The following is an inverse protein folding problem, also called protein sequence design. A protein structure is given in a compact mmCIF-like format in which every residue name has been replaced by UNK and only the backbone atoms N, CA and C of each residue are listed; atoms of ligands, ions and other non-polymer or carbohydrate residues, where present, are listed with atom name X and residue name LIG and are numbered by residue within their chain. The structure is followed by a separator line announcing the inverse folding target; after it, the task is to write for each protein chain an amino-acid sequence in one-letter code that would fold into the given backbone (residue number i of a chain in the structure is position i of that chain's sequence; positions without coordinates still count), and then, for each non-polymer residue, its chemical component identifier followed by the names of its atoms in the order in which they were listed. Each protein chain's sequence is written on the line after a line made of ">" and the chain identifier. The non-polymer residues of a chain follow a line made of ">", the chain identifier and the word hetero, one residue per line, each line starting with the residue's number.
data_IF_706809582093
#
_entry.id   IF_706809582093
#
_cell.length_a   1.000
_cell.length_b   1.000
_cell.length_c   1.000
_cell.angle_alpha   90.00
_cell.angle_beta   90.00
_cell.angle_gamma   90.00
#
_symmetry.space_group_name_H-M   'P 1'
#
loop_
_entity.id
_entity.type
_entity.pdbx_description
1 polymer ?
#
# COMPACT_ATOMS: atom_id res chain seq x y z
N UNK A 1 -0.24 -8.35 5.24
CA UNK A 1 -0.58 -6.98 6.27
C UNK A 1 0.49 -6.10 6.25
N UNK A 2 0.02 -4.68 6.19
CA UNK A 2 1.18 -3.31 6.06
C UNK A 2 2.04 -3.33 7.37
N UNK A 3 3.19 -3.33 7.27
CA UNK A 3 4.13 -3.50 8.74
C UNK A 3 3.31 -1.83 9.26
N UNK A 4 3.68 -1.49 10.10
CA UNK A 4 3.31 -0.29 11.08
C UNK A 4 3.74 -0.06 12.26
N UNK A 5 5.56 -0.99 12.00
CA UNK A 5 6.34 -1.27 12.98
C UNK A 5 7.32 0.24 13.17
N UNK A 6 7.70 1.21 12.00
CA UNK A 6 8.16 2.07 12.52
C UNK A 6 7.26 3.49 11.75
N UNK A 7 8.23 4.56 12.06
CA UNK A 7 7.70 5.89 12.01
C UNK A 7 7.20 5.91 10.56
N UNK A 8 8.07 5.83 9.28
CA UNK A 8 8.59 5.77 8.18
C UNK A 8 6.70 4.75 7.77
N UNK A 9 6.94 3.36 7.85
CA UNK A 9 5.65 2.82 7.14
C UNK A 9 4.70 3.11 7.66
N UNK A 10 4.02 3.82 9.28
CA UNK A 10 2.79 4.77 9.47
C UNK A 10 2.59 5.67 8.77
N UNK A 11 3.75 6.88 8.68
CA UNK A 11 3.59 7.48 7.65
C UNK A 11 3.22 7.33 5.61
N UNK A 12 3.68 6.51 5.54
CA UNK A 12 3.52 5.75 4.20
C UNK A 12 2.00 5.41 4.16
N UNK A 13 1.83 4.54 4.87
CA UNK A 13 0.24 3.86 4.80
C UNK A 13 -0.83 4.93 5.28
N UNK A 14 -0.55 6.08 6.28
CA UNK A 14 -1.52 6.98 6.16
C UNK A 14 -1.82 8.02 4.92
N UNK A 15 -0.48 8.34 4.35
CA UNK A 15 -0.15 8.78 2.75
C UNK A 15 -1.20 8.00 1.88
N UNK A 16 -1.42 6.80 2.10
CA UNK A 16 -1.96 5.78 0.82
C UNK A 16 -3.33 5.85 1.06
N UNK A 17 -3.83 5.48 2.90
CA UNK A 17 -5.26 6.08 2.93
C UNK A 17 -5.73 7.51 2.33
N UNK A 18 -5.49 8.55 2.57
CA UNK A 18 -5.46 9.74 1.75
C UNK A 18 -5.30 9.51 0.71
N UNK A 19 -4.98 9.38 -0.10
CA UNK A 19 -4.37 9.58 -1.53
C UNK A 19 -5.30 8.81 -2.26
N UNK A 20 -6.82 8.26 -1.53
CA UNK A 20 -8.05 7.77 -2.75
C UNK A 20 -8.87 9.43 -2.99
N UNK A 21 -8.82 10.39 -2.45
CA UNK A 21 -9.34 11.56 -2.06
C UNK A 21 -8.59 12.78 -3.10
N UNK A 22 -7.30 12.87 -1.35
CA UNK A 22 -6.83 13.73 -1.54
C UNK A 22 -6.07 14.32 -2.95
N UNK A 23 -5.13 13.08 -3.56
CA UNK A 23 -4.43 13.33 -4.71
C UNK A 23 -4.92 13.65 -5.80
N UNK A 24 -6.38 13.14 -6.04
CA UNK A 24 -7.47 14.19 -7.13
C UNK A 24 -7.70 15.30 -6.98
N UNK A 25 -7.70 15.79 -5.42
CA UNK A 25 -8.82 16.85 -5.37
C UNK A 25 -7.52 18.06 -4.63
N UNK A 26 -6.41 17.45 -3.92
CA UNK A 26 -5.89 19.00 -2.74
C UNK A 26 -4.70 19.27 -3.59
N UNK A 27 -4.35 20.14 -3.58
CA UNK A 27 -3.50 20.82 -4.17
C UNK A 27 -1.70 20.44 -2.96
N UNK A 28 -2.23 20.29 -2.39
CA UNK A 28 -1.33 20.26 -0.96
C UNK A 28 -1.30 18.80 -1.07
N UNK A 29 -1.65 17.58 -1.45
CA UNK A 29 -1.05 16.12 -1.77
C UNK A 29 0.15 16.19 -2.35
N UNK A 30 0.99 16.07 -0.98
CA UNK A 30 2.39 15.34 -1.31
C UNK A 30 2.51 13.65 -1.32
N UNK A 31 3.55 13.41 -1.93
CA UNK A 31 3.97 11.89 -1.55
C UNK A 31 5.36 11.96 -2.19
N UNK A 32 6.46 11.33 -1.76
CA UNK A 32 7.62 11.35 -1.98
C UNK A 32 7.36 9.80 -2.84
N UNK A 33 9.13 9.93 -3.90
CA UNK A 33 9.52 9.02 -4.85
C UNK A 33 9.95 7.44 -3.55
N UNK A 34 10.37 7.64 -2.98
CA UNK A 34 10.57 6.71 -1.78
C UNK A 34 9.36 6.34 -0.94
N UNK A 35 8.73 7.26 -0.53
CA UNK A 35 7.44 6.15 -0.08
C UNK A 35 6.72 5.73 -1.38
N UNK A 36 6.59 6.27 -2.43
CA UNK A 36 5.68 5.46 -3.17
C UNK A 36 6.58 3.85 -3.68
N UNK A 37 7.83 3.97 -3.80
CA UNK A 37 8.40 2.55 -4.07
C UNK A 37 8.20 1.66 -2.63
N UNK A 38 8.09 1.99 -1.80
CA UNK A 38 7.85 1.40 -0.41
C UNK A 38 6.52 0.88 -0.67
N UNK A 39 5.59 1.75 -1.02
CA UNK A 39 4.16 0.93 -1.31
C UNK A 39 3.98 0.35 -1.92
N UNK A 40 4.29 0.20 -3.36
CA UNK A 40 4.48 -0.29 -4.42
C UNK A 40 4.95 -1.92 -3.69
N UNK A 41 6.26 -2.00 -3.32
CA UNK A 41 6.56 -3.16 -2.66
C UNK A 41 5.67 -3.67 -1.91
N UNK A 42 5.02 -3.10 -1.09
CA UNK A 42 4.14 -4.12 -0.08
C UNK A 42 2.83 -4.27 -0.82
N UNK A 43 2.36 -3.72 -1.61
CA UNK A 43 0.63 -4.11 -2.72
C UNK A 43 1.26 -4.97 -3.32
N UNK A 44 2.86 -5.41 -3.95
CA UNK A 44 3.34 -6.56 -4.48
C UNK A 44 2.90 -7.81 -3.84
N UNK A 45 3.36 -7.47 -2.83
CA UNK A 45 3.13 -8.74 -1.32
C UNK A 45 2.13 -9.08 -1.20
N UNK A 46 1.03 -7.81 -0.86
CA UNK A 46 -0.11 -8.35 -0.67
C UNK A 46 -0.70 -9.41 -2.07
N UNK A 47 -0.33 -8.85 -3.13
CA UNK A 47 -0.81 -9.26 -4.28
C UNK A 47 -0.80 -10.83 -4.56
N UNK A 48 0.30 -11.48 -4.44
CA UNK A 48 1.37 -12.33 -4.60
C UNK A 48 0.41 -13.49 -3.13
N UNK A 49 0.46 -13.08 -2.11
CA UNK A 49 -0.81 -13.55 -1.06
C UNK A 49 -2.03 -13.74 -1.26
N UNK A 50 -2.77 -12.81 -1.71
CA UNK A 50 -4.13 -13.23 -2.08
C UNK A 50 -4.28 -14.23 -3.60
N UNK A 51 -3.54 -14.07 -5.00
CA UNK A 51 -3.23 -14.92 -5.67
C UNK A 51 -2.76 -16.59 -5.23
N UNK A 52 -2.17 -16.82 -3.87
CA UNK A 52 -1.86 -17.99 -3.11
C UNK A 52 -2.81 -18.58 -2.84
N UNK A 53 -3.73 -17.97 -1.74
CA UNK A 53 -4.76 -17.85 -1.59
C UNK A 53 -5.88 -18.13 -1.85
N UNK A 54 -6.18 -17.81 -3.18
CA UNK A 54 -7.23 -18.10 -4.19
C UNK A 54 -7.33 -19.17 -4.71
N UNK A 55 -5.92 -19.52 -5.13
CA UNK A 55 -5.32 -20.38 -6.19
C UNK A 55 -5.47 -21.62 -5.36
N UNK A 56 -4.93 -21.23 -3.91
CA UNK A 56 -5.12 -22.82 -3.04
C UNK A 56 -6.67 -23.05 -2.92
N UNK A 57 -7.71 -21.90 -2.87
CA UNK A 57 -9.11 -22.68 -2.54
C UNK A 57 -9.89 -23.15 -4.21
N UNK A 58 -9.52 -22.33 -5.03
CA UNK A 58 -9.79 -22.93 -6.56
C UNK A 58 -9.53 -24.45 -6.70
N UNK A 59 -8.54 -24.45 -6.13
CA UNK A 59 -8.04 -26.44 -5.79
C UNK A 59 -8.56 -27.20 -5.13
N UNK A 60 -9.48 -27.02 -4.51
CA UNK A 60 -10.20 -27.53 -3.21
C UNK A 60 -11.65 -27.94 -3.73
#
# INVERSE_FOLDING_TARGET
>A
MFPLDNKFHRRCFRRLQRAYIEARYSEHYEITVEELTYLEGEVQKLKGLVERVCLGWVQS
#
